data_IF_905293605279
#
_entry.id   IF_905293605279
#
_cell.length_a   1.000
_cell.length_b   1.000
_cell.length_c   1.000
_cell.angle_alpha   90.00
_cell.angle_beta   90.00
_cell.angle_gamma   90.00
#
_symmetry.space_group_name_H-M   'P 1'
#
loop_
_entity.id
_entity.type
_entity.pdbx_description
1 polymer ?
#
# COMPACT_ATOMS: atom_id res chain seq x y z
N UNK A 1 9.26 -1.96 -6.82
CA UNK A 1 9.07 -1.11 -7.18
C UNK A 1 9.36 0.04 -5.60
N UNK A 2 8.52 -0.55 -4.43
CA UNK A 2 8.69 -0.07 -3.39
C UNK A 2 10.25 -0.05 -2.88
N UNK A 3 10.82 -1.07 -3.04
CA UNK A 3 11.99 -1.27 -2.25
C UNK A 3 13.77 -0.43 -2.53
N UNK A 4 13.55 -0.42 -4.13
CA UNK A 4 14.11 0.86 -4.99
C UNK A 4 14.14 2.58 -4.52
N UNK A 5 12.74 3.16 -4.90
CA UNK A 5 12.73 4.15 -3.81
C UNK A 5 13.16 4.50 -3.10
N UNK A 6 12.88 3.35 -1.52
CA UNK A 6 13.68 4.04 -0.16
C UNK A 6 14.87 3.93 -0.46
N UNK A 7 15.34 3.20 -1.44
CA UNK A 7 16.99 3.31 -1.12
C UNK A 7 17.33 4.32 -1.86
N UNK A 8 16.71 4.70 -2.91
CA UNK A 8 17.22 5.95 -3.94
C UNK A 8 17.42 7.48 -2.63
N UNK A 9 15.89 7.46 -2.02
CA UNK A 9 15.83 8.70 -0.57
C UNK A 9 16.72 8.16 1.11
N UNK A 10 17.88 7.20 0.76
CA UNK A 10 18.83 7.31 1.78
C UNK A 10 17.77 6.09 2.90
N UNK A 11 16.97 5.50 2.51
CA UNK A 11 16.78 4.33 3.59
C UNK A 11 17.25 3.15 3.53
N UNK A 12 18.25 2.56 4.81
CA UNK A 12 18.83 1.43 4.38
C UNK A 12 17.50 0.25 4.57
N UNK A 13 17.22 -0.47 3.93
CA UNK A 13 16.16 -0.77 3.30
C UNK A 13 16.38 -2.37 3.60
N UNK A 14 17.62 -3.08 3.67
CA UNK A 14 17.89 -4.46 4.01
C UNK A 14 17.88 -4.40 5.43
N UNK A 15 18.43 -3.58 6.06
CA UNK A 15 18.46 -3.50 7.57
C UNK A 15 16.78 -3.15 8.63
N UNK A 16 16.17 -2.28 7.56
CA UNK A 16 14.28 -2.11 8.04
C UNK A 16 14.12 -3.15 7.84
N UNK A 17 14.12 -3.93 6.76
CA UNK A 17 13.12 -5.29 6.37
C UNK A 17 13.69 -6.37 7.07
N UNK A 18 15.01 -6.44 7.80
CA UNK A 18 15.32 -7.72 8.57
C UNK A 18 15.03 -6.93 10.17
N UNK A 19 14.82 -6.17 10.37
CA UNK A 19 13.79 -5.81 11.51
C UNK A 19 12.01 -6.13 11.37
N UNK A 20 11.53 -5.30 10.51
CA UNK A 20 9.93 -5.44 10.29
C UNK A 20 9.44 -6.23 9.71
N UNK A 21 10.34 -7.18 9.29
CA UNK A 21 10.09 -8.67 8.10
C UNK A 21 9.70 -8.19 7.05
N UNK A 22 8.71 -7.77 7.10
CA UNK A 22 8.38 -7.31 5.26
C UNK A 22 8.05 -5.65 4.97
N UNK A 23 7.63 -5.80 3.95
CA UNK A 23 7.60 -3.92 3.49
C UNK A 23 6.75 -3.33 3.81
N UNK A 24 5.33 -3.95 3.84
CA UNK A 24 4.18 -3.70 4.17
C UNK A 24 3.82 -3.54 5.73
N UNK A 25 4.43 -4.02 6.61
CA UNK A 25 4.54 -3.75 8.33
C UNK A 25 5.64 -2.57 8.50
N UNK A 26 6.66 -2.21 7.72
CA UNK A 26 7.44 -1.30 7.55
C UNK A 26 6.76 -0.35 6.74
N UNK A 27 6.19 -0.22 5.88
CA UNK A 27 5.02 0.67 5.55
C UNK A 27 4.04 1.93 6.54
N UNK A 28 3.68 0.73 7.21
CA UNK A 28 2.25 0.96 7.76
C UNK A 28 3.06 1.95 8.78
N UNK A 29 4.27 1.46 9.37
CA UNK A 29 4.87 2.14 10.52
C UNK A 29 5.75 3.74 9.97
N UNK A 30 6.10 3.76 8.91
CA UNK A 30 7.04 4.85 7.83
C UNK A 30 5.39 5.54 8.06
N UNK A 31 4.42 5.33 7.71
CA UNK A 31 2.99 6.17 7.38
C UNK A 31 2.31 6.48 8.99
N UNK A 32 2.05 6.06 9.90
CA UNK A 32 2.23 6.01 10.98
C UNK A 32 3.57 7.64 12.03
N UNK A 33 4.63 7.34 11.68
CA UNK A 33 5.36 8.29 11.97
C UNK A 33 5.32 9.57 11.30
N UNK A 34 4.88 9.64 9.87
CA UNK A 34 4.81 10.53 9.35
C UNK A 34 3.69 11.37 9.20
N UNK A 35 2.07 10.23 9.81
CA UNK A 35 1.38 11.76 10.16
C UNK A 35 1.27 11.61 11.57
N UNK A 36 2.00 11.89 12.43
CA UNK A 36 2.19 12.05 13.79
C UNK A 36 3.76 13.30 14.13
N UNK A 37 4.27 12.97 12.99
CA UNK A 37 6.09 14.08 13.52
C UNK A 37 5.33 15.33 13.53
N UNK A 38 4.02 16.11 13.14
CA UNK A 38 3.99 17.40 12.78
C UNK A 38 3.66 17.47 14.37
N UNK A 39 2.85 16.83 14.75
CA UNK A 39 2.56 17.09 16.35
C UNK A 39 3.26 17.25 17.20
N UNK A 40 4.56 16.01 16.81
CA UNK A 40 5.75 15.65 17.96
C UNK A 40 6.46 16.84 18.06
N UNK A 41 6.66 17.64 16.34
CA UNK A 41 7.91 18.59 16.36
C UNK A 41 6.81 19.67 16.95
N UNK A 42 5.91 20.39 16.90
CA UNK A 42 5.38 21.17 17.83
C UNK A 42 5.39 20.95 18.93
N UNK A 43 5.72 19.70 19.83
CA UNK A 43 5.29 19.61 21.14
C UNK A 43 6.97 19.88 21.22
N UNK A 44 7.70 19.59 20.72
CA UNK A 44 9.07 19.25 20.91
C UNK A 44 9.36 21.18 21.18
N UNK A 45 9.10 21.80 20.07
CA UNK A 45 9.18 23.01 19.98
C UNK A 45 8.58 23.84 21.24
N UNK A 46 7.44 23.45 21.81
CA UNK A 46 6.95 24.05 23.02
C UNK A 46 7.66 23.69 24.33
N UNK A 47 8.30 22.39 24.24
CA UNK A 47 9.30 22.38 25.13
C UNK A 47 10.50 23.22 25.44
N UNK A 48 10.87 23.46 24.50
CA UNK A 48 11.98 24.13 23.77
C UNK A 48 11.79 25.89 24.09
N UNK A 49 10.34 26.05 24.30
CA UNK A 49 10.30 27.60 24.04
C UNK A 49 9.77 28.07 25.64
N UNK A 50 9.42 26.94 25.85
CA UNK A 50 9.09 27.12 27.72
C UNK A 50 10.66 26.36 28.43
N UNK A 51 11.63 26.19 28.14
CA UNK A 51 12.74 25.95 28.99
C UNK A 51 12.31 24.62 29.53
N UNK A 52 11.74 23.65 29.59
CA UNK A 52 11.60 22.61 29.62
C UNK A 52 12.46 21.48 29.51
N UNK A 53 13.52 21.51 29.70
CA UNK A 53 14.76 20.32 29.33
C UNK A 53 14.55 19.40 29.29
N UNK A 54 14.15 18.54 30.55
CA UNK A 54 13.44 17.32 30.46
C UNK A 54 12.63 16.95 29.79
N UNK A 55 11.83 17.20 29.54
CA UNK A 55 10.24 16.87 28.46
C UNK A 55 11.05 16.81 27.02
N UNK A 56 11.68 17.64 26.79
CA UNK A 56 12.62 18.00 25.40
C UNK A 56 13.45 16.86 25.31
N UNK A 57 14.08 16.40 26.32
CA UNK A 57 15.36 15.26 26.17
C UNK A 57 14.56 13.96 25.99
N UNK A 58 13.61 13.77 26.95
CA UNK A 58 12.60 12.70 26.91
C UNK A 58 12.10 12.44 25.08
N UNK A 59 11.31 13.31 24.93
CA UNK A 59 10.78 13.04 23.60
C UNK A 59 11.89 13.18 22.44
N UNK A 60 12.90 14.23 22.33
CA UNK A 60 13.89 13.75 21.22
C UNK A 60 14.18 12.35 21.32
N UNK A 61 14.86 11.63 22.43
CA UNK A 61 15.07 10.54 22.44
C UNK A 61 14.19 9.59 22.30
N UNK A 62 13.10 9.55 22.36
CA UNK A 62 11.72 9.05 21.73
C UNK A 62 11.91 8.90 20.00
N UNK A 63 11.72 10.12 19.55
CA UNK A 63 11.62 10.65 18.07
C UNK A 63 13.34 9.95 17.53
N UNK A 64 14.54 10.06 18.04
CA UNK A 64 15.39 9.41 18.09
C UNK A 64 15.51 7.57 17.43
N UNK A 65 14.87 7.28 18.36
CA UNK A 65 14.81 5.59 18.42
C UNK A 65 14.05 5.25 17.59
N UNK A 66 12.96 6.31 17.23
CA UNK A 66 11.77 5.77 16.25
C UNK A 66 12.29 6.24 14.73
N UNK A 67 12.86 7.23 14.39
CA UNK A 67 13.78 7.66 13.07
C UNK A 67 14.96 6.40 13.20
N UNK A 68 15.53 5.70 14.13
CA UNK A 68 16.53 4.53 13.68
C UNK A 68 15.43 3.37 13.12
N UNK A 69 14.61 3.02 13.52
CA UNK A 69 14.16 1.73 13.47
C UNK A 69 13.23 2.08 12.15
N UNK A 70 12.94 3.33 11.89
CA UNK A 70 12.25 3.45 10.53
C UNK A 70 13.44 3.73 9.32
N UNK A 71 15.14 3.21 9.68
CA UNK A 71 16.17 3.36 8.66
C UNK A 71 16.60 5.22 8.18
N UNK A 72 15.83 5.80 9.02
CA UNK A 72 16.06 7.38 8.56
C UNK A 72 17.40 7.92 9.87
N UNK A 73 18.53 7.40 9.53
CA UNK A 73 19.27 7.74 9.83
C UNK A 73 20.00 9.19 10.31
N UNK A 74 20.06 10.05 9.28
CA UNK A 74 20.04 10.96 9.85
C UNK A 74 19.15 11.73 10.28
N UNK A 75 18.16 11.67 10.15
CA UNK A 75 16.98 12.28 11.14
C UNK A 75 17.18 11.96 12.43
N UNK A 76 17.58 10.40 12.89
CA UNK A 76 18.24 9.90 13.93
C UNK A 76 19.16 10.31 14.73
N UNK A 77 20.52 11.08 13.45
CA UNK A 77 21.52 11.54 14.40
C UNK A 77 21.12 12.97 14.93
N UNK A 78 20.37 13.45 14.17
CA UNK A 78 19.51 15.19 14.56
C UNK A 78 18.96 14.75 15.73
N UNK A 79 18.33 14.11 16.04
CA UNK A 79 17.94 13.88 17.37
C UNK A 79 18.69 13.11 18.60
N UNK A 80 19.47 12.73 18.14
CA UNK A 80 20.64 12.09 19.34
C UNK A 80 21.44 13.27 19.54
N UNK A 81 21.98 14.28 18.43
CA UNK A 81 22.66 15.24 19.14
C UNK A 81 21.87 16.05 19.72
N UNK A 82 20.79 16.54 19.49
CA UNK A 82 19.15 17.64 20.39
C UNK A 82 19.40 16.52 21.86
N UNK A 83 19.21 15.34 22.19
CA UNK A 83 18.89 14.47 23.35
C UNK A 83 20.27 15.00 24.57
N UNK A 84 21.24 14.50 23.59
CA UNK A 84 22.38 15.00 24.24
C UNK A 84 23.15 15.85 24.80
N UNK A 85 22.55 17.00 23.93
CA UNK A 85 22.95 18.49 24.40
C UNK A 85 21.86 18.73 25.55
N UNK A 86 20.23 18.02 25.27
CA UNK A 86 19.55 18.62 26.01
C UNK A 86 19.97 17.74 27.93
N UNK A 87 20.80 16.58 27.74
CA UNK A 87 21.34 15.45 28.69
C UNK A 87 22.35 16.81 29.55
N UNK A 88 23.27 17.61 28.66
CA UNK A 88 24.35 18.63 28.92
C UNK A 88 23.43 19.81 29.75
N UNK A 89 22.18 19.87 29.54
CA UNK A 89 21.17 21.43 29.86
C UNK A 89 21.72 22.17 28.85
N UNK A 90 22.21 22.13 27.63
CA UNK A 90 22.48 23.18 26.79
C UNK A 90 21.12 23.88 26.28
N UNK A 91 20.59 24.86 26.71
CA UNK A 91 19.26 25.42 26.40
C UNK A 91 19.90 26.53 25.10
N UNK A 92 20.85 26.66 24.84
CA UNK A 92 21.44 27.91 23.68
C UNK A 92 21.28 26.92 22.27
N UNK A 93 22.36 25.87 22.59
CA UNK A 93 22.23 24.73 21.52
C UNK A 93 21.12 24.14 21.01
N UNK A 94 20.29 23.86 21.60
CA UNK A 94 19.02 23.17 21.18
C UNK A 94 17.81 24.47 20.38
N UNK A 95 17.86 25.66 21.03
CA UNK A 95 17.43 27.49 20.52
C UNK A 95 18.01 27.36 19.25
N UNK A 96 19.43 27.57 19.44
CA UNK A 96 19.99 27.95 17.80
C UNK A 96 20.23 26.79 16.84
N UNK A 97 19.72 25.54 17.42
CA UNK A 97 20.02 24.75 16.05
C UNK A 97 18.46 23.38 15.59
N UNK A 98 17.18 23.99 16.08
CA UNK A 98 16.62 23.82 15.97
C UNK A 98 15.65 23.69 14.62
N UNK A 99 16.33 24.70 13.94
CA UNK A 99 15.98 24.56 13.14
C UNK A 99 16.47 23.21 12.02
N UNK A 100 17.46 22.53 12.27
CA UNK A 100 17.95 21.19 11.60
C UNK A 100 16.89 20.29 11.55
N UNK A 101 16.08 20.03 12.64
CA UNK A 101 15.10 18.90 12.96
C UNK A 101 13.80 19.41 11.85
N UNK A 102 13.66 21.09 11.74
CA UNK A 102 12.81 21.56 11.07
C UNK A 102 12.81 21.34 9.50
N UNK A 103 14.39 21.27 9.12
CA UNK A 103 14.81 20.84 7.46
C UNK A 103 14.88 19.89 7.51
N UNK A 104 14.98 18.46 8.22
CA UNK A 104 15.04 17.51 8.08
C UNK A 104 13.83 16.58 7.72
N UNK A 105 12.71 17.45 8.64
CA UNK A 105 11.21 16.87 8.29
C UNK A 105 10.82 17.20 6.94
N UNK A 106 11.20 18.74 6.96
CA UNK A 106 10.90 19.06 5.60
C UNK A 106 11.16 18.15 4.35
N UNK A 107 12.89 18.21 4.80
CA UNK A 107 13.42 17.40 3.30
C UNK A 107 12.57 15.73 3.11
N UNK A 108 12.93 15.12 4.23
CA UNK A 108 12.33 13.78 4.56
C UNK A 108 10.42 13.79 3.75
N UNK A 109 9.62 14.75 4.20
CA UNK A 109 8.42 14.46 3.93
C UNK A 109 8.05 15.07 2.17
N UNK A 110 8.91 15.92 2.07
CA UNK A 110 9.10 16.15 0.15
C UNK A 110 9.79 15.31 -0.59
N UNK A 111 10.90 14.39 0.13
CA UNK A 111 11.60 13.41 -0.53
C UNK A 111 10.66 12.08 -0.56
N UNK A 112 9.65 11.85 0.66
CA UNK A 112 8.65 10.43 0.73
C UNK A 112 7.59 10.46 -0.06
N UNK A 113 6.96 12.31 -0.54
CA UNK A 113 5.91 12.71 -0.46
C UNK A 113 4.95 11.52 -1.84
N UNK A 114 6.10 11.29 -2.82
CA UNK A 114 5.38 10.69 -4.07
C UNK A 114 4.78 8.70 -3.11
N UNK A 115 6.12 8.41 -2.64
CA UNK A 115 6.28 7.29 -1.91
C UNK A 115 4.86 7.08 -1.06
N UNK A 116 4.85 8.14 -0.18
CA UNK A 116 3.35 8.16 0.67
C UNK A 116 1.97 7.97 0.19
N UNK A 117 2.11 9.15 -1.19
CA UNK A 117 0.91 8.87 -1.69
C UNK A 117 0.68 7.35 -2.89
N UNK A 118 1.60 7.18 -3.38
CA UNK A 118 1.44 5.38 -3.65
C UNK A 118 0.95 4.97 -2.74
N UNK A 119 1.28 4.59 -1.80
CA UNK A 119 0.96 3.54 -0.54
C UNK A 119 -0.75 4.04 0.08
N UNK A 120 -0.89 5.18 -0.20
CA UNK A 120 -2.48 5.54 -0.28
C UNK A 120 -3.16 5.10 -0.85
N UNK A 121 -2.61 5.45 -1.94
CA UNK A 121 -4.04 4.83 -3.71
C UNK A 121 -3.73 3.50 -3.48
N UNK A 122 -4.31 2.55 -3.29
CA UNK A 122 -4.73 1.04 -3.17
C UNK A 122 -5.44 0.95 -4.51
N UNK A 123 -4.82 0.20 -5.63
CA UNK A 123 -5.52 -0.30 -6.44
C UNK A 123 -7.14 -0.84 -6.13
N UNK A 124 -8.01 -0.84 -6.83
CA UNK A 124 -9.06 -1.43 -6.95
C UNK A 124 -9.25 -2.64 -7.96
N UNK A 125 -9.73 -3.96 -7.28
CA UNK A 125 -9.94 -5.64 -7.94
C UNK A 125 -11.71 -5.56 -7.81
N UNK A 126 -12.04 -5.68 -8.30
CA UNK A 126 -13.30 -5.73 -9.14
C UNK A 126 -13.32 -7.56 -8.59
N UNK A 127 -13.97 -8.02 -7.67
CA UNK A 127 -14.17 -9.78 -7.66
C UNK A 127 -16.01 -9.96 -7.21
N UNK A 128 -15.84 -10.44 -8.68
CA UNK A 128 -17.52 -11.00 -8.91
C UNK A 128 -17.69 -12.61 -8.81
N UNK A 129 -18.10 -12.88 -7.66
CA UNK A 129 -18.64 -14.25 -7.44
C UNK A 129 -20.01 -14.20 -6.66
N UNK A 130 -20.66 -15.55 -6.47
CA UNK A 130 -22.21 -15.48 -5.94
C UNK A 130 -22.04 -15.83 -4.75
N UNK A 131 -20.88 -16.38 -4.34
CA UNK A 131 -20.38 -16.81 -3.26
C UNK A 131 -19.85 -15.76 -2.51
N UNK A 132 -20.09 -15.20 -1.53
CA UNK A 132 -19.34 -14.30 -0.23
C UNK A 132 -18.36 -14.95 0.37
N UNK A 133 -17.98 -16.03 0.47
CA UNK A 133 -16.60 -17.02 1.02
C UNK A 133 -15.63 -16.84 -0.34
N UNK A 134 -15.62 -16.41 -0.96
CA UNK A 134 -14.84 -16.91 -2.27
C UNK A 134 -14.54 -15.52 -2.15
N UNK A 135 -15.63 -14.58 -2.63
CA UNK A 135 -15.50 -12.74 -1.92
C UNK A 135 -14.51 -12.27 -1.09
N UNK A 136 -14.63 -12.67 0.56
CA UNK A 136 -13.94 -12.86 1.68
C UNK A 136 -12.70 -13.77 1.52
N UNK A 137 -12.39 -14.48 0.93
CA UNK A 137 -11.14 -15.12 0.58
C UNK A 137 -10.19 -14.47 -0.17
N UNK A 138 -10.42 -14.07 -1.28
CA UNK A 138 -9.70 -13.35 -2.40
C UNK A 138 -9.44 -11.76 -1.48
N UNK A 139 -9.90 -11.31 -1.15
CA UNK A 139 -10.25 -10.14 -0.10
C UNK A 139 -9.74 -9.93 0.99
N UNK A 140 -9.20 -10.93 1.87
CA UNK A 140 -8.33 -11.20 2.94
C UNK A 140 -6.93 -11.01 2.59
N UNK A 141 -7.04 -12.33 1.58
CA UNK A 141 -5.78 -12.22 0.73
C UNK A 141 -4.73 -10.88 -0.05
N UNK A 142 -5.41 -10.30 -0.17
CA UNK A 142 -5.41 -9.06 -1.07
C UNK A 142 -5.53 -7.67 -0.61
N UNK A 143 -6.38 -7.74 1.00
CA UNK A 143 -6.46 -6.34 1.50
C UNK A 143 -5.74 -5.25 2.03
N UNK A 144 -4.27 -5.76 1.79
CA UNK A 144 -3.28 -5.05 2.11
C UNK A 144 -2.88 -4.04 1.43
N UNK A 145 -3.01 -4.56 -0.24
CA UNK A 145 -2.43 -3.84 -1.67
C UNK A 145 -3.39 -3.36 -2.45
N UNK A 146 -4.88 -3.80 -2.08
CA UNK A 146 -5.98 -3.34 -2.98
C UNK A 146 -6.76 -3.16 -2.31
N UNK A 147 -7.61 -2.43 -2.82
CA UNK A 147 -9.10 -2.18 -2.57
C UNK A 147 -9.82 -3.11 -3.49
N UNK A 148 -10.97 -3.71 -2.64
CA UNK A 148 -12.08 -4.95 -3.11
C UNK A 148 -13.19 -4.20 -3.33
N UNK A 149 -14.05 -3.96 -4.54
CA UNK A 149 -15.33 -3.90 -4.68
C UNK A 149 -15.85 -5.28 -5.36
N UNK A 150 -16.87 -5.91 -4.14
CA UNK A 150 -17.74 -6.98 -4.44
C UNK A 150 -18.87 -6.55 -5.39
N UNK A 151 -19.17 -7.61 -5.66
CA UNK A 151 -20.39 -7.67 -6.87
C UNK A 151 -20.74 -9.44 -6.94
N UNK A 152 -21.85 -9.62 -6.51
CA UNK A 152 -22.56 -11.40 -6.33
C UNK A 152 -23.51 -11.77 -8.09
N UNK A 153 -23.29 -10.91 -8.90
CA UNK A 153 -23.81 -11.36 -10.09
C UNK A 153 -23.24 -10.21 -11.51
N UNK A 154 -23.89 -10.43 -12.56
CA UNK A 154 -22.85 -9.82 -13.93
C UNK A 154 -23.23 -8.57 -13.89
N UNK A 155 -25.15 -7.76 -13.24
CA UNK A 155 -25.54 -6.99 -13.34
C UNK A 155 -24.92 -6.04 -12.30
N UNK A 156 -24.52 -6.30 -11.43
CA UNK A 156 -24.32 -5.97 -10.41
C UNK A 156 -22.54 -5.16 -10.87
N UNK A 157 -22.04 -6.19 -11.48
CA UNK A 157 -20.30 -5.71 -12.11
C UNK A 157 -20.59 -5.06 -12.50
N UNK A 158 -21.43 -4.83 -13.92
CA UNK A 158 -21.31 -3.85 -14.78
C UNK A 158 -21.95 -2.64 -13.95
N UNK A 159 -22.26 -2.43 -13.28
CA UNK A 159 -22.97 -0.96 -12.17
C UNK A 159 -21.82 -0.49 -11.61
N UNK A 160 -20.67 -1.60 -11.19
CA UNK A 160 -19.24 -1.09 -10.95
C UNK A 160 -18.67 -0.98 -11.32
N UNK A 161 -18.57 -1.25 -12.49
CA UNK A 161 -17.38 -0.79 -13.73
C UNK A 161 -17.47 0.62 -14.09
N UNK A 162 -16.31 1.43 -12.80
CA UNK A 162 -16.05 2.52 -12.83
C UNK A 162 -14.71 2.95 -13.42
N UNK A 163 -14.58 4.13 -13.78
CA UNK A 163 -12.94 4.51 -14.02
C UNK A 163 -12.44 4.24 -12.73
N UNK A 164 -11.02 3.93 -13.11
CA UNK A 164 -9.88 3.28 -11.87
C UNK A 164 -9.90 1.54 -11.27
N UNK A 165 -11.09 0.86 -11.99
CA UNK A 165 -10.94 -0.43 -11.50
C UNK A 165 -9.82 -1.08 -12.18
N UNK A 166 -8.70 -1.14 -11.68
CA UNK A 166 -7.67 -1.77 -12.26
C UNK A 166 -7.51 -3.32 -12.46
N UNK A 167 -8.37 -3.97 -12.01
CA UNK A 167 -8.45 -5.56 -13.03
C UNK A 167 -10.06 -6.24 -12.27
N UNK A 168 -10.19 -7.21 -13.01
CA UNK A 168 -11.79 -8.25 -12.36
C UNK A 168 -11.03 -9.62 -12.40
N UNK A 169 -11.61 -10.22 -11.33
CA UNK A 169 -11.99 -11.35 -11.20
C UNK A 169 -13.24 -12.01 -11.09
N UNK A 170 -13.24 -12.50 -12.22
CA UNK A 170 -14.93 -13.20 -12.66
C UNK A 170 -15.22 -14.54 -12.77
N UNK A 171 -16.46 -14.78 -11.78
CA UNK A 171 -17.24 -16.39 -12.34
C UNK A 171 -17.97 -16.43 -13.56
N UNK A 172 -17.50 -16.96 -13.83
CA UNK A 172 -18.63 -16.61 -15.21
C UNK A 172 -20.16 -17.75 -14.93
N UNK A 173 -20.05 -18.52 -14.00
CA UNK A 173 -21.61 -18.95 -13.58
C UNK A 173 -22.00 -19.13 -12.27
N UNK A 174 -22.74 -17.72 -12.39
CA UNK A 174 -23.72 -16.59 -11.66
C UNK A 174 -24.76 -16.98 -11.88
N UNK A 175 -26.01 -17.22 -10.44
CA UNK A 175 -27.27 -17.06 -10.82
C UNK A 175 -27.88 -15.29 -11.64
N UNK A 176 -29.02 -15.26 -12.10
CA UNK A 176 -29.17 -13.73 -12.58
C UNK A 176 -28.71 -13.41 -14.09
N UNK A 177 -28.12 -13.09 -13.69
CA UNK A 177 -26.47 -12.71 -15.29
C UNK A 177 -25.26 -13.12 -14.81
N UNK A 178 -24.94 -14.20 -16.39
CA UNK A 178 -23.24 -14.77 -15.89
C UNK A 178 -22.08 -14.14 -16.31
N UNK A 179 -21.37 -14.80 -16.26
CA UNK A 179 -20.19 -13.56 -16.90
C UNK A 179 -19.69 -13.47 -18.03
N UNK A 180 -19.95 -13.65 -18.86
CA UNK A 180 -20.79 -13.73 -20.26
C UNK A 180 -20.76 -12.49 -20.70
N UNK A 181 -21.75 -11.62 -20.09
CA UNK A 181 -22.47 -10.64 -19.99
C UNK A 181 -21.71 -9.46 -19.70
N UNK A 182 -21.00 -9.44 -18.36
CA UNK A 182 -19.91 -8.88 -18.18
C UNK A 182 -18.62 -8.67 -18.80
N UNK A 183 -18.24 -9.22 -19.86
CA UNK A 183 -17.02 -9.57 -20.89
C UNK A 183 -17.74 -9.38 -22.24
N UNK A 184 -19.14 -9.50 -22.27
CA UNK A 184 -19.75 -8.47 -23.72
C UNK A 184 -19.68 -7.00 -23.19
N UNK A 185 -20.17 -6.75 -22.03
CA UNK A 185 -20.05 -5.07 -21.52
C UNK A 185 -18.59 -4.36 -21.89
N UNK A 186 -17.79 -5.34 -21.48
CA UNK A 186 -16.49 -4.69 -21.43
C UNK A 186 -15.67 -4.38 -22.49
N UNK A 187 -16.07 -5.26 -23.65
CA UNK A 187 -15.62 -5.69 -25.35
C UNK A 187 -16.66 -4.29 -25.89
N UNK A 188 -17.76 -4.31 -25.56
CA UNK A 188 -18.38 -2.90 -26.05
C UNK A 188 -18.20 -1.94 -25.72
N UNK A 189 -17.25 -1.63 -24.54
CA UNK A 189 -17.16 -0.44 -24.28
C UNK A 189 -15.78 -0.34 -24.42
N UNK A 190 -14.65 -1.34 -25.15
CA UNK A 190 -13.60 -0.98 -25.76
C UNK A 190 -13.09 -1.20 -23.90
N UNK A 191 -13.23 -1.80 -22.83
CA UNK A 191 -12.58 -2.01 -21.67
C UNK A 191 -12.00 -3.27 -21.55
N UNK A 192 -11.92 -4.01 -22.26
CA UNK A 192 -10.97 -5.15 -22.64
C UNK A 192 -9.96 -5.30 -21.78
N UNK A 193 -9.28 -4.74 -22.74
CA UNK A 193 -8.19 -4.52 -23.34
C UNK A 193 -7.34 -3.18 -22.62
N UNK A 194 -8.25 -2.73 -21.56
CA UNK A 194 -7.19 -1.64 -20.67
C UNK A 194 -7.34 -2.44 -18.93
N UNK A 195 -9.05 -3.14 -18.95
CA UNK A 195 -8.88 -3.81 -17.73
C UNK A 195 -8.83 -5.31 -17.48
N UNK A 196 -7.34 -5.93 -17.26
CA UNK A 196 -7.45 -7.08 -17.03
C UNK A 196 -8.37 -7.86 -16.52
N UNK A 197 -8.92 -9.18 -17.25
CA UNK A 197 -9.95 -9.97 -16.80
C UNK A 197 -9.29 -11.04 -16.18
N UNK A 198 -9.50 -11.60 -15.18
CA UNK A 198 -9.13 -13.11 -14.66
C UNK A 198 -10.52 -13.95 -14.34
N UNK A 199 -10.81 -14.85 -15.14
CA UNK A 199 -11.79 -15.93 -15.08
C UNK A 199 -11.79 -16.70 -13.67
N UNK A 200 -12.54 -17.19 -12.99
CA UNK A 200 -12.49 -18.11 -12.04
C UNK A 200 -14.33 -19.07 -12.47
N UNK A 201 -13.83 -20.29 -12.36
CA UNK A 201 -14.57 -21.06 -12.44
C UNK A 201 -14.66 -22.69 -12.09
N UNK A 202 -15.71 -23.07 -11.20
CA UNK A 202 -15.74 -24.35 -11.25
C UNK A 202 -16.24 -25.48 -11.90
N UNK A 203 -16.10 -25.27 -13.31
CA UNK A 203 -16.18 -26.16 -14.53
C UNK A 203 -14.96 -26.52 -14.92
N UNK A 204 -15.06 -27.25 -15.51
CA UNK A 204 -13.70 -28.14 -15.96
C UNK A 204 -13.24 -27.03 -17.13
N UNK A 205 -11.94 -26.82 -16.64
CA UNK A 205 -11.34 -25.42 -17.82
C UNK A 205 -11.05 -25.38 -19.17
N UNK A 206 -11.62 -26.65 -19.82
CA UNK A 206 -11.24 -26.71 -20.98
C UNK A 206 -12.57 -25.90 -21.87
N UNK A 207 -13.83 -26.14 -21.03
CA UNK A 207 -14.93 -25.69 -21.18
C UNK A 207 -15.20 -24.59 -20.94
N UNK A 208 -14.65 -23.63 -19.21
CA UNK A 208 -14.56 -22.52 -19.73
C UNK A 208 -13.46 -21.58 -20.39
N UNK A 209 -12.60 -22.08 -20.91
CA UNK A 209 -11.67 -21.64 -21.45
C UNK A 209 -12.32 -21.68 -23.09
N UNK A 210 -13.23 -22.46 -23.55
CA UNK A 210 -14.06 -22.30 -25.05
C UNK A 210 -15.19 -21.20 -24.95
N UNK A 211 -15.67 -20.64 -23.40
CA UNK A 211 -16.46 -19.71 -23.81
C UNK A 211 -15.50 -18.88 -23.65
N UNK A 212 -14.68 -18.67 -23.21
CA UNK A 212 -13.88 -17.16 -23.13
C UNK A 212 -12.77 -16.70 -24.18
N UNK A 213 -12.62 -18.05 -25.28
CA UNK A 213 -11.82 -17.81 -26.08
C UNK A 213 -11.50 -16.22 -27.34
N UNK A 214 -12.59 -15.82 -27.42
CA UNK A 214 -12.81 -14.29 -28.00
C UNK A 214 -12.94 -13.31 -27.05
N UNK A 215 -12.43 -13.57 -25.98
CA UNK A 215 -12.64 -12.42 -24.80
C UNK A 215 -11.31 -11.70 -24.71
N UNK A 216 -10.11 -12.00 -24.78
CA UNK A 216 -8.40 -11.45 -24.20
C UNK A 216 -8.73 -11.76 -23.18
N UNK A 217 -9.09 -12.59 -22.34
CA UNK A 217 -8.74 -12.71 -20.73
C UNK A 217 -7.06 -13.17 -20.19
N UNK A 218 -6.72 -12.46 -19.67
CA UNK A 218 -5.66 -12.53 -18.49
C UNK A 218 -4.74 -14.22 -18.54
N UNK A 219 -6.22 -14.47 -17.62
CA UNK A 219 -6.24 -15.70 -17.20
C UNK A 219 -7.48 -16.90 -16.75
N UNK A 220 -7.24 -18.28 -16.45
CA UNK A 220 -7.98 -18.91 -16.11
C UNK A 220 -7.81 -19.72 -15.21
N UNK A 221 -8.75 -19.17 -13.85
CA UNK A 221 -8.51 -20.15 -12.55
C UNK A 221 -9.14 -20.84 -11.75
N UNK A 222 -9.11 -22.18 -11.68
CA UNK A 222 -10.10 -23.09 -11.54
C UNK A 222 -10.56 -23.05 -9.96
N UNK A 223 -11.84 -23.17 -9.66
CA UNK A 223 -12.32 -23.59 -8.23
C UNK A 223 -11.79 -25.37 -7.43
N UNK A 224 -11.56 -25.45 -6.54
CA UNK A 224 -10.93 -24.77 -5.44
C UNK A 224 -9.55 -24.22 -6.01
N UNK A 225 -9.52 -23.36 -5.45
CA UNK A 225 -7.92 -21.83 -5.71
C UNK A 225 -7.25 -21.96 -4.40
N UNK A 226 -6.21 -21.95 -4.16
CA UNK A 226 -4.92 -21.63 -2.83
C UNK A 226 -4.65 -20.09 -2.82
N UNK A 227 -4.08 -19.93 -1.75
CA UNK A 227 -3.61 -18.62 -1.92
C UNK A 227 -2.49 -17.98 -2.51
N UNK A 228 -1.57 -19.05 -2.85
CA UNK A 228 -0.39 -18.92 -4.17
C UNK A 228 -1.13 -18.83 -5.63
N UNK A 229 -2.42 -19.33 -5.12
CA UNK A 229 -2.97 -19.29 -7.53
C UNK A 229 -3.53 -17.78 -6.83
N UNK A 230 -4.32 -17.40 -6.19
CA UNK A 230 -4.47 -16.08 -6.24
C UNK A 230 -2.71 -15.12 -6.27
N UNK A 231 -1.95 -15.11 -5.38
CA UNK A 231 -0.61 -14.34 -5.29
C UNK A 231 -0.35 -14.76 -7.06
N UNK A 232 -0.08 -16.01 -7.82
CA UNK A 232 0.23 -16.21 -9.14
C UNK A 232 -0.90 -14.81 -10.04
N UNK A 233 -1.73 -15.02 -9.71
CA UNK A 233 -2.85 -13.77 -10.44
C UNK A 233 -2.40 -12.43 -10.45
N UNK A 234 -2.36 -11.97 -9.16
CA UNK A 234 -1.82 -10.61 -8.89
C UNK A 234 -0.76 -10.36 -9.51
N UNK A 235 0.25 -11.28 -9.38
CA UNK A 235 1.22 -10.91 -10.70
C UNK A 235 1.13 -10.60 -11.67
N UNK A 236 0.59 -11.54 -12.70
CA UNK A 236 0.03 -11.43 -13.58
C UNK A 236 -0.78 -9.62 -13.95
N UNK A 237 -1.50 -9.97 -13.41
CA UNK A 237 -2.07 -8.74 -13.20
C UNK A 237 -0.94 -7.11 -13.20
N UNK A 238 -0.26 -7.75 -12.22
CA UNK A 238 0.94 -6.52 -12.37
C UNK A 238 1.56 -6.21 -13.66
N UNK A 239 2.19 -7.45 -14.36
CA UNK A 239 2.67 -7.38 -15.25
C UNK A 239 1.94 -6.78 -16.59
N UNK A 240 0.55 -6.95 -16.37
CA UNK A 240 0.39 -6.14 -17.70
C UNK A 240 -0.20 -5.00 -17.52
N UNK A 241 0.16 -4.16 -16.66
CA UNK A 241 0.03 -2.75 -16.26
C UNK A 241 1.18 -2.03 -16.65
N UNK A 242 2.63 -3.26 -16.29
CA UNK A 242 3.89 -2.38 -16.57
C UNK A 242 4.33 -2.70 -17.99
N UNK A 243 3.34 -3.35 -18.83
CA UNK A 243 4.06 -3.67 -20.08
C UNK A 243 3.50 -2.91 -21.52
#
# INVERSE_FOLDING_TARGET
MNKEYLKNIGVNVDEVLEFWGDIDAYNENLMEFLNNIDARIKELESYKNNSEISSYTILAHSLKSEARYLGLNNLSQIFYNHELKGKEGNIDYIKNNFYEIENAIGSLKSNIKDYANSLKIKKTLLVVDDSNIIINFIENIVKNEYNVVRANNGIEAVNKIEEGIYAILLDLNMPKSNGIDVLNYLKDNDLIEKIPVVIITGNDTKEAVSEVIGYNVLDVLNKPFTVDNIKRVITLIENFHTN
#
